data_IF_316610127860
#
_entry.id   IF_316610127860
#
_cell.length_a   1.000
_cell.length_b   1.000
_cell.length_c   1.000
_cell.angle_alpha   90.00
_cell.angle_beta   90.00
_cell.angle_gamma   90.00
#
_symmetry.space_group_name_H-M   'P 1'
#
loop_
_entity.id
_entity.type
_entity.pdbx_description
1 polymer ?
#
# COMPACT_ATOMS: atom_id res chain seq x y z
N UNK A 1 6.63 -0.57 -28.25
CA UNK A 1 6.50 -0.20 -26.97
C UNK A 1 6.10 -0.35 -26.67
N UNK A 2 6.48 -0.82 -26.32
CA UNK A 2 6.30 -0.96 -25.75
C UNK A 2 5.43 -1.23 -25.29
N UNK A 3 5.78 -0.97 -24.91
CA UNK A 3 5.42 -1.40 -23.80
C UNK A 3 4.96 -1.25 -23.48
N UNK A 4 4.23 -1.37 -23.64
CA UNK A 4 3.22 -1.74 -22.91
C UNK A 4 2.62 -1.42 -22.64
N UNK A 5 3.07 -1.89 -22.67
CA UNK A 5 2.42 -2.29 -22.30
C UNK A 5 2.02 -2.30 -21.54
N UNK A 6 1.75 -2.89 -20.89
CA UNK A 6 2.12 -3.01 -20.52
C UNK A 6 0.47 -2.91 -19.65
N UNK A 7 1.10 -3.48 -20.30
CA UNK A 7 -0.08 -3.75 -19.89
C UNK A 7 -1.08 -3.42 -18.70
N UNK A 8 -1.89 -3.85 -19.08
CA UNK A 8 -3.16 -3.12 -18.81
C UNK A 8 -2.78 -3.53 -17.25
N UNK A 9 -3.78 -3.46 -16.15
CA UNK A 9 -3.19 -2.59 -15.13
C UNK A 9 -2.62 -4.50 -14.48
N UNK A 10 -2.60 -4.90 -15.09
CA UNK A 10 -2.21 -6.24 -14.89
C UNK A 10 -0.94 -6.71 -13.77
N UNK A 11 0.00 -5.78 -13.98
CA UNK A 11 1.35 -5.85 -13.45
C UNK A 11 1.47 -4.75 -12.52
N UNK A 12 0.71 -3.64 -12.51
CA UNK A 12 0.68 -2.29 -11.66
C UNK A 12 -0.06 -2.45 -10.24
N UNK A 13 0.45 -2.29 -9.13
CA UNK A 13 -0.05 -2.09 -7.50
C UNK A 13 -0.32 -1.02 -7.72
N UNK A 14 -1.46 -0.74 -7.14
CA UNK A 14 -1.59 0.79 -6.90
C UNK A 14 -2.42 0.41 -5.49
N UNK A 15 -0.83 1.53 -4.49
CA UNK A 15 -1.53 0.95 -2.79
C UNK A 15 -1.57 2.84 -2.62
N UNK A 16 -2.14 2.53 -1.82
CA UNK A 16 -2.75 3.63 -0.56
C UNK A 16 -1.98 3.25 0.70
N UNK A 17 -1.24 4.17 1.55
CA UNK A 17 -0.90 4.49 3.09
C UNK A 17 -2.01 5.46 3.25
N UNK A 18 -2.45 4.84 4.46
CA UNK A 18 -3.17 6.24 5.22
C UNK A 18 -2.63 6.48 6.85
N UNK A 19 -1.80 7.38 6.99
CA UNK A 19 -0.98 7.07 8.28
C UNK A 19 -1.94 8.60 8.72
N UNK A 20 -1.27 8.71 9.97
CA UNK A 20 -1.73 10.06 10.94
C UNK A 20 -0.30 10.03 11.67
N UNK A 21 0.18 11.52 10.30
CA UNK A 21 1.25 12.52 10.73
C UNK A 21 2.49 11.58 11.02
N UNK A 22 3.19 12.32 11.62
CA UNK A 22 4.57 12.12 11.67
C UNK A 22 4.74 10.77 13.20
N UNK A 23 4.04 10.52 13.32
CA UNK A 23 3.96 9.01 14.12
C UNK A 23 4.80 7.65 14.11
N UNK A 24 5.74 7.84 15.19
CA UNK A 24 6.34 6.27 14.89
C UNK A 24 5.96 5.30 14.75
N UNK A 25 4.68 4.87 14.10
CA UNK A 25 3.54 3.78 13.90
C UNK A 25 3.78 3.97 12.13
N UNK A 26 3.46 5.26 12.35
CA UNK A 26 3.26 5.79 10.60
C UNK A 26 4.75 5.66 9.94
N UNK A 27 5.27 6.26 10.36
CA UNK A 27 6.71 6.51 9.70
C UNK A 27 7.57 4.87 9.69
N UNK A 28 7.12 3.87 10.69
CA UNK A 28 7.50 2.55 10.17
C UNK A 28 6.56 1.51 9.29
N UNK A 29 5.60 2.13 9.17
CA UNK A 29 4.63 1.63 8.17
C UNK A 29 5.20 2.10 6.89
N UNK A 30 5.25 3.43 6.81
CA UNK A 30 6.05 3.91 5.11
C UNK A 30 7.34 3.09 4.92
N UNK A 31 7.97 2.90 6.16
CA UNK A 31 9.63 2.53 5.82
C UNK A 31 9.39 0.98 5.36
N UNK A 32 8.52 0.61 5.82
CA UNK A 32 8.36 -1.17 6.38
C UNK A 32 7.75 -1.55 4.58
N UNK A 33 6.81 -0.65 4.01
CA UNK A 33 6.27 -0.48 2.70
C UNK A 33 7.40 -0.48 1.63
N UNK A 34 7.52 0.41 1.76
CA UNK A 34 8.70 1.00 0.88
C UNK A 34 9.50 -0.11 0.61
N UNK A 35 10.24 -0.98 1.43
CA UNK A 35 11.35 -1.87 1.68
C UNK A 35 10.51 -2.88 0.63
N UNK A 36 9.33 -3.23 0.82
CA UNK A 36 9.05 -4.66 0.38
C UNK A 36 8.19 -3.84 -1.06
N UNK A 37 7.65 -2.83 -1.45
CA UNK A 37 7.42 -2.32 -2.45
C UNK A 37 9.41 -2.24 -3.48
N UNK A 38 10.09 -2.07 -2.83
CA UNK A 38 11.18 -2.13 -3.89
C UNK A 38 11.82 -3.49 -3.93
N UNK A 39 11.56 -4.56 -3.14
CA UNK A 39 12.26 -5.33 -3.39
C UNK A 39 11.18 -6.41 -4.32
N UNK A 40 10.18 -6.72 -3.74
CA UNK A 40 8.95 -7.26 -4.51
C UNK A 40 8.26 -6.60 -5.29
N UNK A 41 8.00 -5.72 -5.57
CA UNK A 41 7.51 -4.66 -6.94
C UNK A 41 8.21 -4.12 -7.82
N UNK A 42 9.08 -3.73 -7.31
CA UNK A 42 10.60 -3.31 -7.99
C UNK A 42 10.01 -1.45 -8.93
N UNK A 43 9.41 -1.50 -9.99
CA UNK A 43 8.83 -0.60 -10.61
C UNK A 43 7.47 -0.86 -11.24
N UNK A 44 6.94 -1.85 -11.05
CA UNK A 44 5.21 -1.82 -10.96
C UNK A 44 4.66 -1.70 -9.61
N UNK A 45 4.76 -0.51 -8.97
CA UNK A 45 3.93 0.14 -8.26
C UNK A 45 3.74 1.19 -8.14
N UNK A 46 2.50 1.69 -7.65
CA UNK A 46 2.15 3.41 -7.37
C UNK A 46 2.08 2.92 -5.96
N UNK A 47 2.49 3.88 -5.39
CA UNK A 47 1.95 4.52 -3.71
C UNK A 47 1.90 5.66 -3.37
N UNK A 48 0.62 5.64 -2.90
CA UNK A 48 0.47 7.08 -2.52
C UNK A 48 0.20 7.00 -0.81
N UNK A 49 1.09 8.05 0.07
CA UNK A 49 1.24 7.89 1.24
C UNK A 49 0.03 9.18 1.85
N UNK A 50 -0.70 9.05 2.47
CA UNK A 50 -2.25 9.82 2.54
C UNK A 50 -2.02 10.38 3.94
N UNK A 51 -1.82 11.13 4.56
CA UNK A 51 -1.61 11.67 6.17
C UNK A 51 -3.78 12.45 6.24
N UNK A 52 -4.11 11.67 6.95
CA UNK A 52 -5.59 11.49 7.34
C UNK A 52 -5.64 12.91 7.60
N UNK A 53 -4.51 13.54 8.42
CA UNK A 53 -5.21 14.87 9.03
C UNK A 53 -5.03 15.93 8.19
N UNK A 54 -4.35 15.94 7.09
CA UNK A 54 -4.32 16.84 6.12
C UNK A 54 -5.63 16.58 4.69
N UNK A 55 -5.44 15.05 5.02
CA UNK A 55 -6.94 15.11 3.56
C UNK A 55 -7.84 14.30 4.49
N UNK A 56 -8.60 15.32 5.62
CA UNK A 56 -9.74 14.20 6.24
C UNK A 56 -11.16 13.74 5.09
N UNK A 57 -11.25 14.39 4.40
CA UNK A 57 -12.27 13.92 3.55
C UNK A 57 -11.90 12.21 3.29
N UNK A 58 -10.77 12.13 2.36
CA UNK A 58 -10.41 10.96 1.90
C UNK A 58 -10.91 9.90 2.65
N UNK A 59 -10.35 9.82 4.19
CA UNK A 59 -10.09 8.97 5.30
C UNK A 59 -11.45 8.97 5.46
N UNK A 60 -12.92 9.65 5.98
CA UNK A 60 -14.01 9.56 5.74
C UNK A 60 -14.66 9.10 4.74
N UNK A 61 -14.31 9.56 3.40
CA UNK A 61 -15.20 8.70 2.21
C UNK A 61 -14.24 7.23 2.18
N UNK A 62 -13.14 6.53 2.67
CA UNK A 62 -12.91 5.18 2.69
C UNK A 62 -13.31 4.56 4.02
N UNK A 63 -14.03 5.41 4.76
CA UNK A 63 -14.30 4.60 5.99
C UNK A 63 -13.34 4.13 7.13
N UNK A 64 -12.11 4.72 6.90
CA UNK A 64 -10.97 4.71 7.84
C UNK A 64 -11.15 3.64 9.10
N UNK A 65 -10.82 3.01 9.98
CA UNK A 65 -11.64 3.09 11.46
C UNK A 65 -10.37 3.20 11.93
N UNK A 66 -8.89 2.52 10.95
CA UNK A 66 -8.06 1.91 12.05
C UNK A 66 -6.53 2.74 11.03
N UNK A 67 -5.45 2.93 11.88
CA UNK A 67 -4.50 3.56 11.17
C UNK A 67 -3.05 3.00 12.14
N UNK A 68 -1.78 2.65 10.88
CA UNK A 68 -1.93 2.68 10.22
C UNK A 68 -2.53 2.11 8.66
N UNK A 69 -2.96 2.54 8.01
CA UNK A 69 -4.35 1.49 6.79
C UNK A 69 -3.51 1.22 5.45
N UNK A 70 -3.21 -0.06 4.96
CA UNK A 70 -3.04 -0.01 3.48
C UNK A 70 -4.02 -0.81 2.98
N UNK A 71 -4.02 -0.04 1.74
CA UNK A 71 -5.72 -0.09 0.21
C UNK A 71 -4.46 -0.59 -0.49
N UNK A 72 -4.87 -1.81 -1.06
CA UNK A 72 -4.34 -2.51 -2.42
C UNK A 72 -5.41 -2.31 -2.90
N UNK A 73 -5.33 -0.95 -4.19
CA UNK A 73 -6.55 -1.32 -5.20
C UNK A 73 -6.28 -2.04 -5.81
N UNK A 74 -5.12 -2.36 -7.05
CA UNK A 74 -5.18 -3.14 -8.11
C UNK A 74 -3.70 -3.65 -7.79
N UNK A 75 -3.91 -5.43 -8.26
CA UNK A 75 -4.59 -6.00 -8.75
C UNK A 75 -5.45 -6.29 -7.92
N UNK A 76 -6.56 -6.45 -8.33
CA UNK A 76 -7.83 -7.15 -7.60
C UNK A 76 -7.75 -7.91 -7.54
N UNK A 77 -8.21 -8.89 -6.19
CA UNK A 77 -9.04 -8.10 -5.56
C UNK A 77 -8.51 -7.06 -4.45
N UNK A 78 -9.29 -6.14 -3.73
CA UNK A 78 -8.92 -4.89 -3.39
C UNK A 78 -8.74 -5.80 -1.46
N UNK A 79 -7.67 -5.30 -1.34
CA UNK A 79 -7.52 -5.86 0.00
C UNK A 79 -7.15 -4.45 0.96
N UNK A 80 -7.23 -4.47 2.51
CA UNK A 80 -7.00 -4.01 2.88
C UNK A 80 -5.97 -4.66 4.48
N UNK A 81 -5.05 -3.66 4.56
CA UNK A 81 -4.18 -4.17 5.98
C UNK A 81 -3.94 -3.10 7.01
N UNK A 82 -4.46 -3.68 8.27
CA UNK A 82 -4.25 -2.33 9.30
C UNK A 82 -2.45 -3.15 9.83
N UNK A 83 -1.55 -2.09 10.72
CA UNK A 83 -0.93 -1.73 10.99
C UNK A 83 0.62 -1.83 10.81
N UNK A 84 1.49 -1.75 11.16
CA UNK A 84 3.01 -0.71 11.09
C UNK A 84 3.48 -1.69 9.34
N UNK A 85 2.79 -2.28 8.99
CA UNK A 85 3.68 -3.04 8.18
C UNK A 85 5.14 -3.89 8.20
N UNK A 86 4.96 -4.09 9.29
CA UNK A 86 6.39 -4.91 10.27
C UNK A 86 6.23 -6.52 9.88
N UNK A 87 5.00 -6.80 9.53
CA UNK A 87 4.67 -8.63 9.51
C UNK A 87 5.31 -9.25 7.91
N UNK A 88 5.66 -8.97 7.77
CA UNK A 88 6.34 -8.90 6.22
C UNK A 88 5.59 -10.04 5.45
N UNK A 89 5.41 -10.98 5.82
CA UNK A 89 4.68 -12.23 5.64
C UNK A 89 3.26 -11.89 5.31
N UNK A 90 2.79 -11.26 6.28
CA UNK A 90 1.73 -10.91 6.38
C UNK A 90 1.06 -9.83 5.63
N UNK A 91 2.00 -8.91 4.97
CA UNK A 91 1.81 -8.18 4.27
C UNK A 91 2.27 -8.21 3.01
N UNK A 92 3.05 -9.52 2.64
CA UNK A 92 2.87 -10.26 1.24
C UNK A 92 1.56 -10.99 0.84
N UNK A 93 1.15 -11.44 1.72
CA UNK A 93 0.05 -12.74 1.35
C UNK A 93 -1.04 -11.41 1.15
N UNK A 94 -1.09 -10.75 2.09
CA UNK A 94 -2.21 -9.95 1.61
C UNK A 94 -2.28 -8.56 0.14
N UNK A 95 -0.99 -8.82 -0.37
CA UNK A 95 -0.83 -8.15 -1.63
C UNK A 95 -0.66 -9.13 -2.77
N UNK A 96 -1.03 -10.58 -2.47
CA UNK A 96 -0.75 -11.57 -3.38
C UNK A 96 0.50 -12.17 -4.10
N UNK A 97 1.30 -11.71 -3.12
CA UNK A 97 2.73 -11.98 -3.54
C UNK A 97 3.01 -13.31 -3.14
N UNK A 98 3.68 -13.97 -3.97
CA UNK A 98 4.35 -15.16 -3.03
C UNK A 98 5.59 -15.31 -2.57
N UNK A 99 5.72 -15.54 -1.78
CA UNK A 99 7.39 -15.86 -1.32
C UNK A 99 8.18 -17.15 -1.47
N UNK A 100 9.15 -17.42 -1.75
CA UNK A 100 9.82 -18.53 -2.15
C UNK A 100 11.22 -18.76 -0.98
#
# INVERSE_FOLDING_TARGET
MTKQKKAPDNGVYKLQLYVTGATPNSSRAIANLMDICETYLKENYELEIIDVYQQPLMAKKEQIVALPLLIKRTPLPERRLIGDMSDRQKVLKGLGIAEY
#
